data_IF_859650771679
#
_entry.id   IF_859650771679
#
_cell.length_a   1.000
_cell.length_b   1.000
_cell.length_c   1.000
_cell.angle_alpha   90.00
_cell.angle_beta   90.00
_cell.angle_gamma   90.00
#
_symmetry.space_group_name_H-M   'P 1'
#
loop_
_entity.id
_entity.type
_entity.pdbx_description
1 polymer ?
#
# COMPACT_ATOMS: atom_id res chain seq x y z
N UNK A 1 -15.30 -20.62 0.61
CA UNK A 1 -16.05 -21.54 -0.02
C UNK A 1 -15.33 -22.38 -0.66
N UNK A 2 -14.39 -23.32 -0.14
CA UNK A 2 -13.77 -24.42 -0.58
C UNK A 2 -13.74 -24.84 -1.82
N UNK A 3 -13.73 -25.60 -2.87
CA UNK A 3 -13.88 -26.32 -3.96
C UNK A 3 -12.65 -27.52 -3.88
N UNK A 4 -13.85 -28.51 -2.98
CA UNK A 4 -12.63 -29.55 -2.78
C UNK A 4 -12.84 -30.12 -4.67
N UNK A 5 -11.67 -30.28 -5.43
CA UNK A 5 -11.42 -31.08 -6.56
C UNK A 5 -11.05 -32.04 -6.33
N UNK A 6 -12.11 -33.47 -5.83
CA UNK A 6 -12.05 -34.32 -6.00
C UNK A 6 -11.55 -34.82 -7.70
N UNK A 7 -10.00 -34.85 -7.88
CA UNK A 7 -9.53 -35.86 -9.12
C UNK A 7 -9.60 -37.35 -8.51
N UNK A 8 -10.78 -38.05 -9.09
CA UNK A 8 -10.52 -39.39 -9.12
C UNK A 8 -9.44 -39.93 -9.65
N UNK A 9 -8.13 -40.60 -9.03
CA UNK A 9 -7.45 -41.52 -9.93
C UNK A 9 -7.62 -42.80 -9.69
N UNK A 10 -8.22 -43.12 -10.83
CA UNK A 10 -8.28 -44.80 -10.97
C UNK A 10 -6.67 -45.13 -11.03
N UNK A 11 -7.08 -45.75 -9.47
CA UNK A 11 -5.38 -46.55 -9.33
C UNK A 11 -6.22 -47.96 -9.89
N UNK A 12 -5.51 -48.64 -10.86
CA UNK A 12 -5.38 -49.34 -11.90
C UNK A 12 -4.77 -50.47 -10.70
N UNK A 13 -5.49 -50.80 -10.04
CA UNK A 13 -4.73 -52.08 -8.63
C UNK A 13 -4.78 -53.21 -9.65
N UNK A 14 -3.63 -53.93 -10.02
CA UNK A 14 -3.69 -55.54 -10.51
C UNK A 14 -4.07 -56.33 -9.30
N UNK A 15 -5.23 -56.94 -9.93
CA UNK A 15 -5.89 -58.08 -8.89
C UNK A 15 -5.56 -59.45 -9.20
N UNK A 16 -5.04 -59.91 -8.72
CA UNK A 16 -4.52 -61.27 -8.70
C UNK A 16 -5.82 -62.43 -7.89
N UNK A 17 -6.22 -63.67 -8.90
CA UNK A 17 -7.04 -64.88 -7.95
C UNK A 17 -6.11 -64.62 -6.22
N UNK A 18 -6.92 -64.56 -5.11
CA UNK A 18 -6.65 -64.91 -3.85
C UNK A 18 -6.08 -63.39 -2.94
N UNK A 19 -5.67 -62.45 -4.11
CA UNK A 19 -5.55 -61.18 -3.44
C UNK A 19 -7.02 -60.27 -2.18
N UNK A 20 -6.83 -59.93 -1.00
CA UNK A 20 -7.70 -59.49 -0.50
C UNK A 20 -8.55 -58.66 -1.61
N UNK A 21 -9.97 -58.32 -1.19
CA UNK A 21 -10.92 -57.82 -1.80
C UNK A 21 -11.76 -56.43 -0.27
N UNK A 22 -12.42 -55.77 -0.51
CA UNK A 22 -13.26 -55.06 0.17
C UNK A 22 -14.49 -55.13 0.99
N UNK A 23 -15.74 -55.71 -0.28
CA UNK A 23 -16.97 -56.02 -0.11
C UNK A 23 -17.34 -57.09 -0.91
N UNK A 24 -17.40 -57.99 -0.40
CA UNK A 24 -18.74 -59.41 -0.99
C UNK A 24 -19.29 -58.78 -2.15
N UNK A 25 -19.21 -59.17 -3.46
CA UNK A 25 -19.98 -59.08 -4.62
C UNK A 25 -19.86 -57.97 -5.56
N UNK A 26 -17.96 -57.83 -4.97
CA UNK A 26 -17.58 -56.50 -6.22
C UNK A 26 -17.23 -57.25 -7.03
N UNK A 27 -17.45 -57.06 -8.41
CA UNK A 27 -16.67 -57.38 -9.40
C UNK A 27 -15.35 -56.95 -10.13
N UNK A 28 -14.21 -57.19 -11.03
CA UNK A 28 -12.87 -56.46 -11.63
C UNK A 28 -12.80 -57.16 -12.30
N UNK A 29 -12.83 -56.96 -13.89
CA UNK A 29 -12.52 -56.84 -15.16
C UNK A 29 -10.72 -56.60 -15.16
N UNK A 30 -9.92 -57.84 -15.21
CA UNK A 30 -8.75 -57.35 -15.42
C UNK A 30 -8.32 -58.64 -16.72
N UNK A 31 -7.46 -58.06 -17.58
CA UNK A 31 -6.31 -58.64 -18.43
C UNK A 31 -8.06 -59.52 -19.20
N UNK A 32 -9.06 -59.44 -19.28
CA UNK A 32 -10.38 -59.93 -19.51
C UNK A 32 -10.80 -60.99 -19.03
N UNK A 33 -10.46 -61.69 -18.05
CA UNK A 33 -10.88 -61.96 -16.86
C UNK A 33 -11.79 -61.32 -15.73
N UNK A 34 -12.84 -61.93 -15.39
CA UNK A 34 -14.07 -61.59 -14.14
C UNK A 34 -13.64 -62.02 -13.10
N UNK A 35 -12.67 -61.22 -12.53
CA UNK A 35 -12.95 -61.88 -10.86
C UNK A 35 -14.30 -61.24 -9.51
N UNK A 36 -14.83 -61.78 -9.11
CA UNK A 36 -15.52 -61.39 -8.04
C UNK A 36 -15.14 -61.58 -6.54
N UNK A 37 -15.16 -60.38 -5.85
CA UNK A 37 -15.31 -60.68 -4.52
C UNK A 37 -15.60 -61.70 -3.57
N UNK A 38 -14.95 -62.45 -3.33
CA UNK A 38 -16.17 -63.55 -2.44
C UNK A 38 -15.38 -63.70 -0.84
N UNK A 39 -15.92 -64.60 -0.05
CA UNK A 39 -15.58 -64.93 1.12
C UNK A 39 -15.47 -66.34 1.38
N UNK A 40 -13.60 -66.21 1.57
CA UNK A 40 -13.26 -68.10 1.41
C UNK A 40 -12.75 -67.49 3.62
N UNK A 41 -12.76 -68.52 4.18
CA UNK A 41 -12.15 -68.93 4.96
C UNK A 41 -11.99 -67.79 6.16
N UNK A 42 -13.31 -66.79 6.51
CA UNK A 42 -13.62 -65.42 7.10
C UNK A 42 -12.65 -64.39 6.29
N UNK A 43 -11.84 -64.24 5.12
CA UNK A 43 -11.43 -63.62 4.35
C UNK A 43 -11.88 -63.27 3.19
N UNK A 44 -12.09 -61.88 2.85
CA UNK A 44 -12.36 -61.46 1.57
C UNK A 44 -11.64 -61.49 0.15
N UNK A 45 -11.56 -62.09 -0.44
CA UNK A 45 -10.49 -62.42 -1.40
C UNK A 45 -10.94 -62.76 -3.14
N UNK A 46 -10.15 -61.94 -4.04
CA UNK A 46 -10.67 -62.07 -5.60
C UNK A 46 -10.59 -63.67 -5.47
N UNK A 47 -11.68 -64.12 -6.24
CA UNK A 47 -11.91 -65.48 -6.62
C UNK A 47 -12.02 -64.86 -8.33
N UNK A 48 -11.43 -65.81 -9.75
CA UNK A 48 -11.95 -65.62 -10.96
C UNK A 48 -13.34 -66.38 -11.12
N UNK A 49 -14.14 -65.77 -11.91
CA UNK A 49 -15.79 -66.49 -11.92
C UNK A 49 -15.83 -66.61 -13.39
N UNK A 50 -15.10 -66.38 -14.14
CA UNK A 50 -14.92 -67.34 -15.39
C UNK A 50 -13.89 -66.78 -16.47
N UNK A 51 -13.41 -67.99 -16.71
CA UNK A 51 -12.17 -68.50 -17.30
C UNK A 51 -12.97 -68.11 -18.70
N UNK A 52 -13.64 -67.83 -19.90
CA UNK A 52 -13.49 -67.14 -21.27
C UNK A 52 -13.12 -68.50 -21.85
N UNK A 53 -13.19 -70.14 -21.62
CA UNK A 53 -12.77 -71.03 -22.58
C UNK A 53 -13.71 -71.98 -22.21
N UNK A 54 -15.56 -71.75 -22.59
CA UNK A 54 -16.06 -72.28 -23.15
C UNK A 54 -17.29 -71.98 -23.86
N UNK A 55 -17.53 -71.88 -25.16
CA UNK A 55 -18.76 -72.02 -26.05
C UNK A 55 -19.90 -71.06 -25.49
N UNK A 56 -20.11 -69.84 -25.90
CA UNK A 56 -21.00 -68.85 -26.28
C UNK A 56 -20.97 -69.17 -27.83
N UNK A 57 -22.20 -70.01 -28.21
CA UNK A 57 -22.96 -69.96 -29.60
C UNK A 57 -23.15 -68.23 -29.99
N UNK A 58 -22.99 -67.79 -31.55
CA UNK A 58 -23.28 -66.82 -31.79
C UNK A 58 -24.32 -66.25 -31.10
N UNK A 59 -24.57 -65.36 -30.61
CA UNK A 59 -25.23 -64.08 -29.88
C UNK A 59 -25.13 -63.20 -30.97
N UNK A 60 -26.36 -62.31 -31.73
CA UNK A 60 -26.22 -61.68 -32.48
C UNK A 60 -26.60 -59.89 -31.63
N UNK A 61 -25.83 -60.09 -30.72
CA UNK A 61 -25.85 -58.55 -30.00
C UNK A 61 -25.18 -57.95 -31.12
N UNK A 62 -25.91 -57.28 -31.71
CA UNK A 62 -25.93 -55.59 -32.31
C UNK A 62 -25.89 -54.83 -31.58
N UNK A 63 -24.63 -54.45 -30.91
CA UNK A 63 -24.01 -53.75 -30.31
C UNK A 63 -23.62 -52.60 -31.11
N UNK A 64 -23.23 -51.26 -30.73
CA UNK A 64 -22.53 -50.60 -31.40
C UNK A 64 -20.64 -50.80 -31.59
N UNK A 65 -20.76 -50.51 -33.17
CA UNK A 65 -19.66 -51.33 -33.48
C UNK A 65 -17.98 -49.81 -32.92
N UNK A 66 -17.03 -50.41 -32.41
CA UNK A 66 -15.91 -49.71 -32.05
C UNK A 66 -16.03 -48.31 -32.28
N UNK A 67 -16.33 -48.75 -33.87
CA UNK A 67 -16.43 -46.66 -34.29
C UNK A 67 -17.40 -46.20 -34.14
N UNK A 68 -18.71 -46.58 -33.77
CA UNK A 68 -20.01 -45.76 -32.73
C UNK A 68 -19.59 -45.28 -31.54
N UNK A 69 -18.73 -46.00 -30.98
CA UNK A 69 -18.12 -45.67 -29.47
C UNK A 69 -17.36 -44.87 -29.60
N UNK A 70 -16.53 -44.67 -29.84
CA UNK A 70 -15.52 -43.96 -30.80
C UNK A 70 -16.29 -42.25 -30.78
N UNK A 71 -17.20 -42.45 -31.46
CA UNK A 71 -18.08 -40.96 -32.17
C UNK A 71 -18.78 -40.85 -31.03
N UNK A 72 -19.24 -41.63 -30.06
CA UNK A 72 -20.25 -41.42 -29.15
C UNK A 72 -19.30 -40.74 -27.97
N UNK A 73 -17.89 -41.30 -27.76
CA UNK A 73 -17.46 -40.75 -26.87
C UNK A 73 -16.70 -38.94 -27.21
N UNK A 74 -16.41 -38.84 -28.36
CA UNK A 74 -15.94 -37.96 -28.92
C UNK A 74 -16.98 -36.83 -28.90
N UNK A 75 -17.93 -37.12 -29.44
CA UNK A 75 -19.63 -36.25 -29.27
C UNK A 75 -19.83 -35.84 -28.00
N UNK A 76 -19.58 -36.95 -26.78
CA UNK A 76 -20.01 -36.22 -25.64
C UNK A 76 -18.66 -35.36 -25.02
N UNK A 77 -17.57 -35.62 -25.22
CA UNK A 77 -16.38 -35.00 -25.28
C UNK A 77 -16.14 -33.80 -25.67
N UNK A 78 -17.09 -33.44 -27.02
CA UNK A 78 -17.28 -31.75 -27.25
C UNK A 78 -18.18 -31.25 -26.44
N UNK A 79 -19.04 -31.89 -25.95
CA UNK A 79 -20.19 -31.13 -25.29
C UNK A 79 -19.84 -30.96 -24.22
N UNK A 80 -19.07 -31.46 -23.31
CA UNK A 80 -18.37 -31.39 -22.11
C UNK A 80 -17.38 -30.08 -22.86
N UNK A 81 -17.03 -30.44 -23.46
CA UNK A 81 -16.08 -28.88 -23.80
C UNK A 81 -16.36 -27.50 -23.64
N UNK A 82 -17.81 -27.48 -24.49
CA UNK A 82 -18.55 -26.96 -24.81
C UNK A 82 -19.55 -26.01 -23.37
N UNK A 83 -19.78 -27.33 -22.50
CA UNK A 83 -20.22 -26.53 -21.20
C UNK A 83 -19.42 -26.10 -20.10
N UNK A 84 -18.07 -26.86 -20.37
CA UNK A 84 -16.64 -25.66 -19.48
C UNK A 84 -17.26 -24.86 -20.35
N UNK A 85 -16.78 -24.53 -21.21
CA UNK A 85 -16.37 -23.33 -21.93
C UNK A 85 -17.36 -21.89 -21.65
N UNK A 86 -18.48 -22.61 -21.92
CA UNK A 86 -19.93 -21.54 -21.57
C UNK A 86 -19.81 -21.48 -20.02
N UNK A 87 -19.29 -21.95 -18.81
CA UNK A 87 -19.29 -22.17 -17.69
C UNK A 87 -18.04 -21.06 -16.97
N UNK A 88 -16.85 -21.19 -17.48
CA UNK A 88 -16.06 -20.27 -17.79
C UNK A 88 -16.29 -18.67 -18.24
N UNK A 89 -16.58 -18.81 -19.32
CA UNK A 89 -17.61 -17.72 -20.08
C UNK A 89 -18.07 -16.57 -19.36
N UNK A 90 -19.28 -17.35 -18.47
CA UNK A 90 -20.28 -17.25 -17.62
C UNK A 90 -19.46 -16.46 -15.96
N UNK A 91 -18.50 -17.17 -15.93
CA UNK A 91 -18.06 -16.93 -14.52
C UNK A 91 -16.83 -15.50 -14.48
N UNK A 92 -16.15 -15.13 -15.94
CA UNK A 92 -15.16 -14.41 -16.28
C UNK A 92 -16.42 -13.05 -16.09
N UNK A 93 -17.50 -13.40 -16.98
CA UNK A 93 -18.25 -12.55 -17.24
C UNK A 93 -18.63 -11.75 -15.49
N UNK A 94 -19.24 -12.54 -14.58
CA UNK A 94 -19.30 -12.11 -13.22
C UNK A 94 -18.28 -11.67 -12.29
N UNK A 95 -17.14 -12.34 -12.48
CA UNK A 95 -15.63 -11.56 -12.10
C UNK A 95 -15.35 -9.88 -12.55
N UNK A 96 -15.77 -9.46 -13.89
CA UNK A 96 -15.73 -8.48 -14.71
C UNK A 96 -16.64 -7.40 -13.83
N UNK A 97 -18.14 -8.00 -13.61
CA UNK A 97 -19.49 -7.59 -13.52
C UNK A 97 -19.26 -6.45 -11.77
N UNK A 98 -18.37 -8.03 -11.21
CA UNK A 98 -17.94 -7.57 -9.52
C UNK A 98 -16.70 -6.42 -9.34
N UNK A 99 -15.90 -6.79 -10.44
CA UNK A 99 -14.72 -5.32 -10.40
C UNK A 99 -15.86 -4.13 -10.61
N UNK A 100 -16.45 -3.79 -11.71
CA UNK A 100 -16.69 -3.03 -12.40
C UNK A 100 -17.77 -2.44 -11.35
N UNK A 101 -18.65 -3.29 -10.38
CA UNK A 101 -19.50 -2.63 -9.18
C UNK A 101 -18.57 -1.77 -8.51
N UNK A 102 -17.19 -2.44 -7.93
CA UNK A 102 -16.47 -2.20 -7.12
C UNK A 102 -15.87 -0.88 -7.44
N UNK A 103 -15.19 -0.36 -8.57
CA UNK A 103 -14.74 0.30 -8.80
C UNK A 103 -15.83 1.67 -8.98
N UNK A 104 -17.04 1.04 -9.69
CA UNK A 104 -18.04 2.08 -9.30
C UNK A 104 -18.46 2.85 -8.40
N UNK A 105 -18.00 1.53 -7.02
CA UNK A 105 -18.81 1.88 -5.71
C UNK A 105 -17.65 2.65 -4.92
N UNK A 106 -16.24 2.42 -5.38
CA UNK A 106 -15.53 2.94 -5.19
C UNK A 106 -14.75 4.91 -5.50
N UNK A 107 -15.48 4.48 -6.71
CA UNK A 107 -15.86 6.38 -7.39
C UNK A 107 -16.31 6.70 -6.74
N UNK A 108 -17.81 6.60 -6.22
CA UNK A 108 -18.87 7.14 -5.83
C UNK A 108 -18.58 7.56 -4.37
N UNK A 109 -17.77 6.64 -3.70
CA UNK A 109 -17.08 7.12 -2.36
C UNK A 109 -16.48 8.48 -2.24
N UNK A 110 -15.50 7.81 -3.17
CA UNK A 110 -14.08 9.24 -3.40
C UNK A 110 -14.79 10.43 -4.10
N UNK A 111 -16.18 10.25 -4.60
CA UNK A 111 -16.81 11.72 -5.16
C UNK A 111 -17.55 12.69 -3.87
N UNK A 112 -18.51 11.41 -3.28
CA UNK A 112 -19.22 12.25 -2.08
C UNK A 112 -18.09 12.18 -0.80
N UNK A 113 -16.95 11.85 -1.11
CA UNK A 113 -15.71 12.60 0.51
C UNK A 113 -15.39 13.93 -0.29
N UNK A 114 -15.06 14.04 -1.57
CA UNK A 114 -14.61 14.98 -2.42
C UNK A 114 -15.69 16.16 -1.80
N UNK A 115 -17.10 15.84 -2.37
CA UNK A 115 -18.28 16.85 -2.10
C UNK A 115 -17.98 17.33 -0.57
N UNK A 116 -17.79 16.72 0.28
CA UNK A 116 -17.68 16.80 1.82
C UNK A 116 -16.44 17.62 2.16
N UNK A 117 -15.72 17.67 1.36
CA UNK A 117 -14.31 18.31 1.47
C UNK A 117 -14.22 19.61 0.78
N UNK A 118 -14.67 19.78 -0.28
CA UNK A 118 -15.37 21.23 -1.02
C UNK A 118 -16.29 21.69 0.16
N UNK A 119 -16.51 21.25 0.88
CA UNK A 119 -18.32 21.99 1.64
C UNK A 119 -17.18 22.39 2.99
N UNK A 120 -16.28 22.19 2.91
CA UNK A 120 -14.98 22.34 4.21
C UNK A 120 -13.78 23.10 3.51
N UNK A 121 -13.95 23.98 2.93
CA UNK A 121 -12.93 24.98 3.16
C UNK A 121 -12.75 25.67 3.68
N UNK A 122 -10.94 25.93 4.33
CA UNK A 122 -10.57 26.54 5.18
C UNK A 122 -10.56 28.05 5.26
N UNK A 123 -11.22 28.65 6.54
CA UNK A 123 -11.09 30.09 6.56
C UNK A 123 -9.39 30.21 7.52
N UNK A 124 -9.03 30.74 6.80
CA UNK A 124 -8.02 31.53 7.05
C UNK A 124 -7.87 32.57 6.57
N UNK A 125 -7.16 33.50 7.74
CA UNK A 125 -7.76 35.05 7.89
C UNK A 125 -6.69 35.52 6.90
N UNK A 126 -6.99 36.29 5.87
CA UNK A 126 -6.51 37.04 4.73
C UNK A 126 -5.61 36.32 3.47
N UNK A 127 -6.52 35.17 3.60
CA UNK A 127 -6.38 34.37 2.70
C UNK A 127 -7.88 34.38 1.88
N UNK A 128 -7.74 34.03 0.31
CA UNK A 128 -9.25 33.10 -0.22
C UNK A 128 -8.52 32.14 -0.49
N UNK A 129 -9.25 31.07 -0.09
CA UNK A 129 -9.09 29.55 -0.47
C UNK A 129 -10.16 29.04 -1.47
N UNK A 130 -9.75 28.83 -2.76
CA UNK A 130 -10.45 28.46 -3.90
C UNK A 130 -11.06 27.22 -3.85
N UNK A 131 -10.98 26.60 -4.94
CA UNK A 131 -11.30 25.15 -4.75
C UNK A 131 -10.45 24.06 -5.05
N UNK A 132 -11.18 22.72 -4.22
CA UNK A 132 -10.40 22.00 -4.08
C UNK A 132 -9.71 21.08 -5.13
N UNK A 133 -8.35 20.96 -4.94
CA UNK A 133 -7.74 20.70 -6.60
C UNK A 133 -7.08 19.08 -6.40
N UNK A 134 -7.07 18.90 -4.91
CA UNK A 134 -6.40 17.28 -4.56
C UNK A 134 -6.95 17.04 -3.73
N UNK A 135 -7.20 15.76 -3.19
CA UNK A 135 -7.06 14.92 -2.07
C UNK A 135 -6.93 13.98 -2.06
N UNK A 136 -6.46 13.07 -0.50
CA UNK A 136 -6.52 11.54 -0.34
C UNK A 136 -7.01 11.22 1.42
N UNK A 137 -8.24 10.85 1.49
CA UNK A 137 -8.71 10.71 2.44
C UNK A 137 -8.27 9.08 3.48
N UNK A 138 -7.29 8.46 2.51
CA UNK A 138 -6.76 7.38 3.23
C UNK A 138 -7.68 6.22 2.89
N UNK A 139 -8.81 6.60 2.58
CA UNK A 139 -9.83 5.39 2.83
C UNK A 139 -9.63 3.84 2.37
N UNK A 140 -10.10 3.31 2.72
CA UNK A 140 -10.06 1.68 2.98
C UNK A 140 -9.98 0.97 3.77
N UNK A 141 -9.77 -0.25 3.57
CA UNK A 141 -9.78 -1.26 4.59
C UNK A 141 -8.74 -1.66 5.68
N UNK A 142 -9.17 -2.05 6.58
CA UNK A 142 -7.99 -2.22 7.97
C UNK A 142 -6.86 -3.15 7.37
N UNK A 143 -5.80 -2.48 7.64
CA UNK A 143 -4.30 -2.86 7.39
C UNK A 143 -3.99 -2.97 5.84
N UNK A 144 -5.01 -2.41 4.52
CA UNK A 144 -4.81 -2.25 3.85
C UNK A 144 -3.25 -1.11 2.99
N UNK A 145 -2.51 -1.14 2.42
CA UNK A 145 -1.49 -0.32 1.90
C UNK A 145 -2.44 1.33 1.46
N UNK A 146 -1.92 2.39 1.66
CA UNK A 146 -2.06 3.36 1.34
C UNK A 146 -2.05 3.53 -0.56
N UNK A 147 -3.07 4.30 -1.25
CA UNK A 147 -3.04 4.25 -2.87
C UNK A 147 -1.74 4.31 -3.56
N UNK A 148 -1.26 3.02 -4.06
CA UNK A 148 -0.03 3.15 -4.58
C UNK A 148 -0.37 4.58 -5.94
N UNK A 149 -1.17 4.94 -6.70
CA UNK A 149 -1.32 6.10 -7.40
C UNK A 149 -0.78 7.40 -7.10
N UNK A 150 -1.06 7.49 -5.73
CA UNK A 150 -0.54 8.84 -5.12
C UNK A 150 0.68 8.60 -4.39
N UNK A 151 0.63 7.87 -3.48
CA UNK A 151 2.01 7.67 -2.84
C UNK A 151 2.73 6.59 -3.01
N UNK A 152 4.15 6.97 -2.60
CA UNK A 152 5.17 5.59 -2.52
C UNK A 152 5.62 5.42 -1.42
N UNK A 153 4.69 4.38 -0.52
CA UNK A 153 6.02 4.29 0.75
C UNK A 153 7.11 3.43 0.43
N UNK A 154 8.83 3.83 1.30
CA UNK A 154 10.19 3.82 1.30
C UNK A 154 10.52 3.32 2.62
N UNK A 155 11.61 2.52 1.82
CA UNK A 155 12.14 1.86 2.73
C UNK A 155 13.71 2.68 2.69
N UNK A 156 13.82 3.87 2.03
CA UNK A 156 14.82 4.52 2.22
C UNK A 156 16.50 4.01 1.98
N UNK A 157 16.45 4.10 0.56
CA UNK A 157 17.83 3.61 -0.24
C UNK A 157 18.83 5.18 -0.35
N UNK A 158 19.68 5.62 0.19
CA UNK A 158 20.95 6.03 -0.43
C UNK A 158 20.86 6.12 -1.66
N UNK A 159 20.56 6.90 -2.72
CA UNK A 159 21.15 6.79 -4.17
C UNK A 159 22.72 7.35 -4.40
N UNK A 160 23.59 6.58 -4.85
CA UNK A 160 24.94 7.28 -5.00
C UNK A 160 25.13 8.91 -5.35
N UNK A 161 24.25 9.77 -5.67
CA UNK A 161 24.07 11.02 -5.85
C UNK A 161 23.35 11.65 -4.97
N UNK A 162 23.55 11.35 -3.47
CA UNK A 162 23.24 11.82 -1.90
C UNK A 162 21.75 12.35 -1.44
N UNK A 163 20.51 12.42 -2.40
CA UNK A 163 19.69 13.20 -2.60
C UNK A 163 18.47 12.82 -3.14
N UNK A 164 18.33 11.83 -3.76
CA UNK A 164 17.07 11.47 -4.54
C UNK A 164 15.98 11.06 -3.68
N UNK A 165 14.45 11.76 -4.37
CA UNK A 165 13.11 11.47 -3.44
C UNK A 165 13.35 10.51 -2.31
N UNK A 166 14.22 9.17 -2.06
CA UNK A 166 13.96 8.20 -1.66
C UNK A 166 15.20 8.72 -0.25
N UNK A 167 15.80 9.35 -0.50
CA UNK A 167 17.40 9.68 0.31
C UNK A 167 16.76 9.72 1.67
N UNK A 168 17.16 9.08 3.24
CA UNK A 168 16.73 9.39 4.34
C UNK A 168 17.82 9.96 4.91
N UNK A 169 18.01 10.80 6.54
CA UNK A 169 18.83 11.54 6.97
C UNK A 169 19.62 10.58 8.01
N UNK A 170 21.02 11.06 8.01
CA UNK A 170 22.09 10.18 8.70
C UNK A 170 22.05 10.25 10.28
N UNK A 171 21.13 10.94 10.56
CA UNK A 171 21.03 11.10 12.27
C UNK A 171 19.79 10.44 12.70
N UNK A 172 18.95 9.56 11.46
CA UNK A 172 17.83 8.79 12.04
C UNK A 172 17.97 7.49 12.57
N UNK A 173 17.88 6.92 13.51
CA UNK A 173 17.59 5.38 14.07
C UNK A 173 16.86 4.92 13.36
N UNK A 174 16.26 5.05 12.63
CA UNK A 174 15.30 4.40 12.09
C UNK A 174 15.54 3.43 11.19
N UNK A 175 15.08 1.92 10.86
CA UNK A 175 14.49 1.55 8.92
C UNK A 175 13.54 1.80 8.68
N UNK A 176 13.07 2.72 7.82
CA UNK A 176 11.77 2.81 7.03
C UNK A 176 11.50 1.70 5.97
N UNK A 177 10.11 0.89 6.83
CA UNK A 177 9.05 0.11 6.17
C UNK A 177 8.05 -0.08 5.54
N UNK A 178 7.68 -0.31 4.27
CA UNK A 178 6.48 -0.01 3.55
C UNK A 178 5.11 -0.51 4.80
N UNK A 179 6.04 -2.13 4.79
CA UNK A 179 4.67 -2.54 6.17
C UNK A 179 4.46 -2.00 7.26
N UNK A 180 5.24 -0.72 7.71
CA UNK A 180 4.83 0.42 8.92
C UNK A 180 3.98 1.03 8.35
N UNK A 181 3.36 1.18 7.20
CA UNK A 181 2.10 2.26 6.77
C UNK A 181 1.27 1.53 6.57
N UNK A 182 -0.32 1.55 7.37
CA UNK A 182 -1.24 0.88 6.98
C UNK A 182 -2.75 1.93 7.36
N UNK A 183 -3.67 1.40 6.59
CA UNK A 183 -4.95 1.87 6.28
C UNK A 183 -5.64 2.18 7.88
N UNK A 184 -6.43 2.12 8.45
CA UNK A 184 -6.71 1.96 9.89
C UNK A 184 -8.38 1.48 9.46
N UNK A 185 -8.78 1.40 8.39
CA UNK A 185 -10.15 0.80 8.03
C UNK A 185 -11.21 1.66 8.69
N UNK A 186 -10.82 2.69 9.54
CA UNK A 186 -12.24 3.58 9.97
C UNK A 186 -12.81 3.85 8.70
N UNK A 187 -14.36 4.86 8.85
CA UNK A 187 -15.13 5.06 8.05
C UNK A 187 -14.85 6.45 7.43
N UNK A 188 -14.29 7.49 8.00
CA UNK A 188 -13.71 8.66 7.46
C UNK A 188 -11.97 8.20 7.13
N UNK A 189 -11.54 7.32 7.11
CA UNK A 189 -10.01 6.91 7.07
C UNK A 189 -9.14 7.09 7.23
N UNK A 190 -7.92 6.53 7.41
CA UNK A 190 -6.72 7.06 8.05
C UNK A 190 -5.66 6.08 7.58
N UNK A 191 -4.78 7.30 7.50
CA UNK A 191 -2.85 6.11 7.26
C UNK A 191 -2.40 6.67 8.06
N UNK A 192 -1.68 5.12 9.15
CA UNK A 192 -1.23 5.10 10.53
C UNK A 192 0.12 4.51 9.90
N UNK A 193 0.96 5.45 10.47
CA UNK A 193 2.61 5.28 10.42
C UNK A 193 2.78 4.61 11.92
N UNK A 194 3.35 3.39 11.92
CA UNK A 194 3.37 2.76 13.12
C UNK A 194 5.03 2.68 13.54
N UNK A 195 5.50 3.14 14.93
CA UNK A 195 7.06 3.33 15.20
C UNK A 195 6.93 2.35 16.16
N UNK A 196 8.31 1.34 16.09
CA UNK A 196 8.44 0.12 16.90
C UNK A 196 9.75 0.13 17.09
N UNK A 197 9.99 -0.50 18.29
CA UNK A 197 11.48 -0.68 19.07
C UNK A 197 11.80 -2.18 18.43
N UNK A 198 13.03 -2.55 17.77
CA UNK A 198 13.16 -4.12 17.12
C UNK A 198 13.47 -4.56 18.81
N UNK A 199 12.70 -5.74 18.00
CA UNK A 199 12.75 -6.53 19.76
C UNK A 199 13.20 -7.78 19.04
N UNK A 200 13.22 -8.29 17.60
CA UNK A 200 12.89 -9.31 16.89
C UNK A 200 13.51 -9.19 15.37
N UNK A 201 13.21 -10.36 14.28
CA UNK A 201 13.15 -9.83 12.89
C UNK A 201 12.85 -8.86 12.29
N UNK A 202 13.64 -7.99 11.73
CA UNK A 202 13.47 -6.94 10.74
C UNK A 202 11.97 -7.53 10.16
N UNK A 203 10.76 -6.59 9.06
CA UNK A 203 10.13 -6.57 8.23
C UNK A 203 10.98 -6.44 7.04
N UNK A 204 10.60 -8.35 6.00
CA UNK A 204 11.57 -8.24 5.06
C UNK A 204 11.42 -7.22 3.54
N UNK A 205 10.91 -5.82 4.24
CA UNK A 205 10.12 -4.83 3.40
C UNK A 205 11.03 -3.67 3.83
N UNK A 206 12.43 -4.13 5.41
CA UNK A 206 12.66 -2.63 6.11
C UNK A 206 14.01 -2.52 5.02
N UNK A 207 14.54 -1.54 4.96
CA UNK A 207 15.16 -0.77 4.20
C UNK A 207 16.93 -0.95 4.77
N UNK A 208 17.53 -0.06 4.43
CA UNK A 208 19.28 -0.12 5.10
C UNK A 208 19.12 1.09 6.50
N UNK A 209 19.82 0.69 7.57
CA UNK A 209 20.22 1.37 8.71
C UNK A 209 21.50 2.56 7.71
N UNK A 210 20.83 3.83 8.23
CA UNK A 210 22.05 4.62 7.34
C UNK A 210 23.02 4.78 8.28
N UNK A 211 22.61 5.25 9.75
CA UNK A 211 23.49 5.98 11.03
C UNK A 211 24.52 4.59 11.67
N UNK A 212 24.39 3.32 10.91
CA UNK A 212 24.99 2.50 11.34
C UNK A 212 24.31 1.69 13.25
N UNK A 213 23.22 2.46 13.45
CA UNK A 213 22.70 1.59 14.57
C UNK A 213 21.36 2.29 14.44
N UNK A 214 20.55 1.04 13.97
CA UNK A 214 18.72 1.64 14.06
C UNK A 214 18.14 1.00 15.38
N UNK A 215 17.68 1.44 15.86
CA UNK A 215 16.89 0.75 16.76
C UNK A 215 15.38 0.65 16.96
N UNK A 216 14.80 1.01 15.85
CA UNK A 216 13.55 1.42 15.32
C UNK A 216 12.95 1.32 14.02
N UNK A 217 11.92 0.32 13.92
CA UNK A 217 11.28 0.24 12.36
C UNK A 217 9.84 1.28 12.58
N UNK A 218 9.76 2.12 11.30
CA UNK A 218 8.62 3.19 11.10
C UNK A 218 8.08 3.21 9.72
N UNK A 219 7.90 3.92 9.16
CA UNK A 219 7.33 4.54 7.96
C UNK A 219 7.40 5.93 7.15
N UNK A 220 7.59 6.15 6.26
CA UNK A 220 7.77 7.29 5.11
C UNK A 220 7.39 7.07 3.96
N UNK A 221 6.68 7.73 3.45
CA UNK A 221 5.78 7.75 2.14
C UNK A 221 6.06 9.16 1.30
N UNK A 222 5.85 9.47 0.21
CA UNK A 222 5.86 10.76 -0.35
C UNK A 222 5.10 10.48 -1.66
N UNK A 223 4.94 11.38 -2.48
CA UNK A 223 3.81 11.85 -3.69
C UNK A 223 4.60 11.96 -4.80
N UNK A 224 6.28 11.72 -4.98
CA UNK A 224 7.08 12.23 -5.88
C UNK A 224 7.67 10.97 -7.02
N UNK A 225 7.06 11.86 -7.88
CA UNK A 225 7.20 11.00 -9.41
C UNK A 225 5.74 10.69 -9.86
N UNK A 226 4.66 10.99 -8.88
CA UNK A 226 3.16 10.59 -8.69
C UNK A 226 2.47 11.80 -9.04
N UNK A 227 2.34 12.76 -7.86
CA UNK A 227 1.68 13.55 -7.38
C UNK A 227 2.76 15.03 -6.99
N UNK A 228 2.74 15.97 -8.09
CA UNK A 228 3.28 16.74 -8.13
C UNK A 228 3.03 18.55 -7.60
N UNK A 229 3.13 19.38 -6.84
CA UNK A 229 2.27 20.48 -6.39
C UNK A 229 3.07 21.77 -7.37
N UNK A 230 2.37 23.08 -7.50
CA UNK A 230 2.90 23.97 -7.79
C UNK A 230 2.09 25.16 -6.64
N UNK A 231 2.20 25.60 -5.84
CA UNK A 231 1.37 26.75 -5.54
C UNK A 231 0.35 25.91 -4.64
N UNK A 232 -0.60 27.18 -3.75
CA UNK A 232 -1.98 26.26 -3.17
C UNK A 232 -1.39 26.50 -2.04
N UNK A 233 -2.50 26.25 -1.10
CA UNK A 233 -3.19 26.09 -0.26
C UNK A 233 -3.12 24.47 0.54
N UNK A 234 -2.14 23.78 0.80
CA UNK A 234 -1.74 22.55 1.01
C UNK A 234 -1.59 22.20 2.55
N UNK A 235 -2.72 21.42 3.38
CA UNK A 235 -2.90 21.20 4.59
C UNK A 235 -2.64 19.31 4.53
N UNK A 236 -2.85 18.73 6.03
CA UNK A 236 -3.11 17.58 6.67
C UNK A 236 -3.50 17.75 8.05
N UNK A 237 -3.99 16.73 8.26
CA UNK A 237 -5.03 16.65 9.32
C UNK A 237 -4.06 15.25 9.99
N UNK A 238 -3.42 16.07 11.08
CA UNK A 238 -2.81 14.93 11.28
C UNK A 238 -2.86 14.63 13.29
N UNK A 239 -2.68 13.11 14.03
CA UNK A 239 -2.77 13.57 15.33
C UNK A 239 -1.00 12.76 15.11
N UNK A 240 -0.32 13.60 16.09
CA UNK A 240 1.22 13.06 15.95
C UNK A 240 1.68 12.20 16.98
N UNK A 241 2.69 11.41 16.93
CA UNK A 241 2.77 10.35 17.62
C UNK A 241 3.04 11.01 19.30
N UNK A 242 2.70 10.17 20.33
CA UNK A 242 3.28 10.33 21.87
C UNK A 242 4.37 9.37 22.00
N UNK A 243 5.48 10.26 22.86
CA UNK A 243 6.15 9.97 23.27
C UNK A 243 8.23 10.60 22.69
N UNK A 244 9.01 11.40 23.83
CA UNK A 244 10.04 11.58 23.74
C UNK A 244 10.96 10.40 22.52
N UNK A 245 11.34 11.50 21.42
CA UNK A 245 12.52 10.57 20.64
C UNK A 245 11.54 10.66 19.07
N UNK A 246 10.50 10.46 18.81
CA UNK A 246 9.49 10.69 17.74
C UNK A 246 10.02 11.95 17.44
N UNK A 247 10.25 11.82 15.90
CA UNK A 247 10.67 13.45 14.79
C UNK A 247 9.72 13.18 14.41
N UNK A 248 8.24 13.11 13.67
CA UNK A 248 7.15 13.22 12.44
C UNK A 248 7.28 14.13 12.02
N UNK A 249 7.19 14.58 10.42
CA UNK A 249 6.90 15.35 9.74
C UNK A 249 6.19 15.45 8.46
N UNK A 250 5.47 16.52 8.21
CA UNK A 250 4.72 16.49 7.23
C UNK A 250 5.29 17.86 6.46
N UNK A 251 6.21 17.69 4.78
CA UNK A 251 7.13 18.73 4.40
C UNK A 251 7.36 18.07 3.20
N UNK A 252 7.84 18.99 2.02
CA UNK A 252 7.61 18.88 0.81
C UNK A 252 9.45 19.27 0.36
N UNK A 253 9.80 18.28 -0.78
CA UNK A 253 11.02 18.71 -1.57
C UNK A 253 10.91 18.99 -2.65
N UNK A 254 11.84 19.66 -3.63
CA UNK A 254 11.64 20.37 -4.60
C UNK A 254 11.50 19.23 -5.63
N UNK A 255 10.53 18.85 -6.77
CA UNK A 255 10.27 18.05 -7.84
C UNK A 255 11.81 17.84 -8.61
N UNK A 256 12.67 18.72 -8.58
CA UNK A 256 13.65 18.27 -9.36
C UNK A 256 14.73 18.10 -8.68
N UNK A 257 15.17 17.62 -7.32
CA UNK A 257 15.85 17.00 -6.25
C UNK A 257 16.96 16.41 -7.49
N UNK A 258 16.54 15.27 -7.95
CA UNK A 258 17.60 14.91 -8.31
C UNK A 258 18.55 15.23 -9.86
N UNK A 259 17.72 16.43 -10.18
CA UNK A 259 18.77 17.12 -11.06
C UNK A 259 19.70 18.09 -10.54
N UNK A 260 19.17 18.92 -9.46
CA UNK A 260 19.85 19.65 -8.89
C UNK A 260 20.41 19.55 -7.22
N UNK A 261 19.97 18.19 -7.00
CA UNK A 261 20.32 18.15 -5.53
C UNK A 261 19.42 18.96 -4.27
N UNK A 262 20.09 18.27 -3.21
CA UNK A 262 19.61 19.32 -1.84
C UNK A 262 20.96 20.20 -1.70
N UNK A 263 20.65 21.59 -0.81
CA UNK A 263 19.35 22.42 -0.64
C UNK A 263 18.75 22.69 -1.76
N UNK A 264 19.34 22.94 -3.45
CA UNK A 264 19.09 23.85 -4.44
C UNK A 264 17.57 23.64 -4.89
N UNK A 265 17.22 22.20 -4.61
CA UNK A 265 15.29 21.96 -5.14
C UNK A 265 14.84 22.73 -4.59
N UNK A 266 15.27 23.29 -3.20
CA UNK A 266 14.10 23.65 -2.07
C UNK A 266 13.83 22.81 -0.79
N UNK A 267 13.63 23.08 -0.14
CA UNK A 267 12.68 22.27 1.11
C UNK A 267 11.58 23.09 1.93
N UNK A 268 10.30 22.65 1.90
CA UNK A 268 9.60 23.44 2.99
C UNK A 268 8.98 22.29 3.83
N UNK A 269 9.09 22.39 4.96
CA UNK A 269 9.22 21.67 6.58
C UNK A 269 7.45 22.62 6.90
N UNK A 270 6.44 21.44 6.30
CA UNK A 270 4.66 22.51 6.81
C UNK A 270 4.84 22.42 8.42
N UNK A 271 5.05 21.41 8.98
CA UNK A 271 5.34 20.89 10.59
C UNK A 271 6.44 20.00 10.81
N UNK A 272 7.32 19.94 12.05
CA UNK A 272 7.48 19.35 12.43
C UNK A 272 7.74 19.41 14.16
N UNK A 273 7.58 17.64 14.58
CA UNK A 273 7.40 17.94 16.05
C UNK A 273 8.64 17.33 16.79
N UNK A 274 9.08 18.15 17.56
CA UNK A 274 9.69 17.74 18.45
C UNK A 274 9.15 17.25 19.75
N UNK A 275 9.74 15.74 20.17
CA UNK A 275 8.37 15.15 20.58
C UNK A 275 8.45 15.19 21.97
N UNK A 276 9.63 16.01 22.17
CA UNK A 276 10.35 16.26 23.61
C UNK A 276 9.45 17.76 24.44
N UNK A 277 8.91 18.09 23.01
CA UNK A 277 8.18 19.09 23.60
C UNK A 277 6.57 19.03 22.59
N UNK A 278 5.96 18.32 22.74
CA UNK A 278 4.78 18.30 22.25
C UNK A 278 3.32 19.07 22.17
N UNK A 279 3.33 20.19 23.15
CA UNK A 279 2.49 21.21 22.46
C UNK A 279 3.14 22.25 21.49
N UNK A 280 4.42 22.03 20.73
CA UNK A 280 4.49 22.91 19.99
C UNK A 280 4.87 22.44 18.47
N UNK A 281 4.67 23.18 17.55
CA UNK A 281 5.18 22.82 16.05
C UNK A 281 6.11 23.96 15.35
N UNK A 282 7.49 23.14 14.51
CA UNK A 282 7.99 23.99 13.81
C UNK A 282 7.75 24.09 12.20
N UNK A 283 8.16 25.38 11.70
CA UNK A 283 7.98 25.13 10.47
C UNK A 283 9.20 25.54 9.84
N UNK A 284 10.00 24.98 9.13
CA UNK A 284 10.51 25.50 8.35
C UNK A 284 11.02 25.61 6.52
N UNK A 285 11.86 26.79 6.39
CA UNK A 285 12.18 26.89 4.79
C UNK A 285 14.13 26.25 4.55
N UNK A 286 14.26 25.19 3.93
CA UNK A 286 16.00 25.45 3.56
C UNK A 286 16.03 25.40 2.07
N UNK A 287 17.33 26.36 1.72
CA UNK A 287 17.70 26.68 0.62
C UNK A 287 19.24 27.06 0.34
N UNK A 288 19.94 27.72 -0.48
CA UNK A 288 21.24 27.70 -0.67
C UNK A 288 21.20 29.04 -0.66
N UNK A 289 22.32 29.53 -0.24
CA UNK A 289 22.87 31.23 -0.67
C UNK A 289 23.76 31.13 -1.74
N UNK A 290 24.14 30.31 -2.72
CA UNK A 290 24.52 30.50 -3.90
C UNK A 290 24.19 28.94 -4.83
N UNK A 291 24.02 29.94 -6.17
CA UNK A 291 23.60 29.20 -6.94
C UNK A 291 24.69 27.93 -7.78
N UNK A 292 25.11 26.81 -7.17
CA UNK A 292 25.82 25.89 -7.24
C UNK A 292 25.43 24.40 -7.40
N UNK A 293 24.79 24.11 -8.04
CA UNK A 293 23.39 22.20 -7.95
C UNK A 293 24.42 21.81 -7.87
N UNK A 294 24.52 20.45 -7.60
CA UNK A 294 25.09 19.01 -7.47
C UNK A 294 26.17 18.90 -6.78
N UNK A 295 26.68 20.54 -5.66
CA UNK A 295 27.32 20.11 -4.17
C UNK A 295 26.38 19.78 -3.15
N UNK A 296 25.94 19.00 -2.88
CA UNK A 296 25.03 18.32 -1.85
C UNK A 296 25.69 18.99 -0.23
N UNK A 297 24.67 20.05 0.06
CA UNK A 297 24.79 20.89 1.59
C UNK A 297 25.84 21.61 1.95
N UNK A 298 26.01 22.04 0.83
CA UNK A 298 27.32 23.13 1.31
C UNK A 298 26.42 24.55 0.82
N UNK A 299 26.61 25.70 1.53
CA UNK A 299 26.21 26.76 1.43
C UNK A 299 24.16 26.71 1.84
N UNK A 300 24.08 25.64 2.67
CA UNK A 300 22.59 25.29 3.27
C UNK A 300 22.76 26.16 4.11
N UNK A 301 21.02 27.10 4.37
CA UNK A 301 20.71 27.84 5.23
C UNK A 301 19.13 27.17 5.26
N UNK A 302 18.44 28.04 6.18
CA UNK A 302 17.05 27.58 6.78
C UNK A 302 16.44 28.82 7.15
N UNK A 303 14.93 29.14 7.75
CA UNK A 303 14.65 29.71 8.09
C UNK A 303 13.37 29.02 9.30
N UNK A 304 13.43 28.87 10.25
CA UNK A 304 12.28 28.32 11.48
C UNK A 304 11.93 29.18 11.59
N UNK A 305 10.36 28.81 12.06
CA UNK A 305 9.44 29.72 13.00
C UNK A 305 8.99 28.23 13.85
N UNK A 306 8.47 28.41 15.25
CA UNK A 306 7.68 27.25 16.10
C UNK A 306 6.67 28.64 16.45
N UNK A 307 5.46 27.90 16.93
CA UNK A 307 4.66 28.24 17.56
C UNK A 307 3.97 27.14 18.44
N UNK A 308 3.29 27.48 19.93
CA UNK A 308 2.47 26.79 21.08
C UNK A 308 1.09 26.40 20.08
N UNK A 309 1.01 25.16 20.17
CA UNK A 309 -0.27 24.39 19.64
C UNK A 309 -1.53 24.79 20.82
N UNK A 310 -1.27 25.13 21.80
CA UNK A 310 -1.85 24.82 23.44
C UNK A 310 -2.40 23.80 23.37
N UNK A 311 -1.97 22.57 22.97
CA UNK A 311 -2.30 21.12 23.63
C UNK A 311 -1.61 20.33 23.23
N UNK A 312 -1.12 19.06 23.96
CA UNK A 312 -0.31 17.84 22.99
C UNK A 312 -0.99 17.44 21.79
N UNK A 313 0.19 17.44 20.48
CA UNK A 313 -0.06 17.11 19.13
C UNK A 313 -0.63 15.58 19.60
N UNK A 314 -0.44 14.96 20.23
CA UNK A 314 -0.55 13.66 20.27
C UNK A 314 -1.74 13.30 20.85
N UNK A 315 -2.46 13.81 21.53
CA UNK A 315 -3.98 14.10 22.25
C UNK A 315 -4.78 14.13 21.50
N UNK A 316 -5.16 14.98 19.75
CA UNK A 316 -5.91 15.20 19.30
C UNK A 316 -5.36 15.22 17.61
N UNK A 317 -6.15 15.39 16.05
CA UNK A 317 -5.75 16.08 15.05
C UNK A 317 -6.11 17.05 15.16
N UNK A 318 -4.86 17.98 14.69
CA UNK A 318 -4.48 19.43 14.63
C UNK A 318 -4.58 19.45 12.92
N UNK A 319 -4.70 20.58 12.13
CA UNK A 319 -4.55 20.71 11.03
C UNK A 319 -2.72 21.79 10.75
N UNK A 320 -2.66 21.57 9.45
CA UNK A 320 -0.73 21.83 9.68
C UNK A 320 -1.03 22.28 7.79
N UNK A 321 -1.07 23.28 7.66
CA UNK A 321 -0.54 23.85 6.60
C UNK A 321 0.45 25.22 5.99
N UNK A 322 0.83 24.91 4.76
CA UNK A 322 1.28 26.27 4.22
C UNK A 322 0.37 26.32 3.06
N UNK A 323 0.16 28.00 2.93
CA UNK A 323 -0.13 28.91 1.80
C UNK A 323 1.18 28.96 1.37
N UNK A 324 1.25 28.50 -0.27
CA UNK A 324 2.31 29.07 -1.06
C UNK A 324 1.74 29.30 -2.15
N UNK A 325 2.47 30.67 -2.54
CA UNK A 325 1.78 31.77 -3.89
C UNK A 325 3.45 31.90 -4.56
N UNK A 326 3.29 32.15 -6.00
CA UNK A 326 4.52 32.84 -6.07
C UNK A 326 5.44 34.36 -4.86
N UNK A 327 6.61 34.39 -4.50
CA UNK A 327 7.41 34.88 -4.20
C UNK A 327 6.82 34.93 -2.26
N UNK A 328 5.72 33.96 -2.29
CA UNK A 328 5.57 34.00 -0.61
C UNK A 328 5.05 32.58 0.07
N UNK A 329 5.33 32.24 1.30
CA UNK A 329 5.47 30.94 1.80
C UNK A 329 4.95 31.32 3.04
N UNK A 330 3.68 30.57 3.55
CA UNK A 330 3.16 31.11 4.90
C UNK A 330 2.90 30.20 5.34
N UNK A 331 3.39 29.32 6.85
CA UNK A 331 2.90 28.16 7.30
C UNK A 331 1.84 28.91 8.83
N UNK A 332 1.25 27.55 8.64
CA UNK A 332 -0.09 27.70 9.77
C UNK A 332 -0.13 26.03 10.31
N UNK A 333 -0.96 26.08 11.65
CA UNK A 333 -1.12 25.55 12.32
C UNK A 333 -2.78 25.70 12.97
N UNK A 334 -3.40 24.96 12.47
CA UNK A 334 -4.98 25.10 12.61
C UNK A 334 -5.92 26.65 12.60
N UNK A 335 -5.19 26.94 11.18
CA UNK A 335 -5.34 28.38 10.58
C UNK A 335 -4.84 29.49 11.49
N UNK A 336 -3.73 29.05 12.70
CA UNK A 336 -2.84 30.30 13.14
C UNK A 336 -1.82 30.26 12.17
N UNK A 337 -1.24 31.32 11.66
CA UNK A 337 -0.03 31.77 10.80
C UNK A 337 1.01 31.65 12.07
N UNK A 338 2.32 30.78 11.73
CA UNK A 338 3.32 30.57 12.54
C UNK A 338 4.47 31.62 11.90
N UNK A 339 4.42 31.41 10.60
CA UNK A 339 5.96 32.51 10.11
C UNK A 339 5.30 32.92 8.32
N UNK A 340 6.01 33.80 8.03
CA UNK A 340 6.02 33.79 6.33
C UNK A 340 7.08 34.19 6.22
N UNK A 341 7.75 33.54 5.03
CA UNK A 341 9.00 33.25 4.35
C UNK A 341 8.93 34.10 2.81
N UNK A 342 9.34 35.28 2.20
CA UNK A 342 9.28 35.71 1.09
C UNK A 342 11.20 36.12 0.28
N UNK A 343 11.60 36.57 -1.07
CA UNK A 343 12.55 36.63 -1.16
C UNK A 343 13.64 37.27 -0.44
N UNK A 344 12.17 39.02 -0.12
CA UNK A 344 12.87 39.81 0.61
C UNK A 344 13.36 39.20 2.33
N UNK A 345 13.23 38.46 2.98
CA UNK A 345 13.13 38.22 4.07
C UNK A 345 14.35 36.64 4.56
N UNK A 346 14.51 35.81 2.97
CA UNK A 346 15.02 34.81 3.04
C UNK A 346 16.32 35.13 3.05
N UNK A 347 17.12 35.95 2.54
CA UNK A 347 18.54 35.85 2.47
C UNK A 347 19.24 35.36 1.82
N UNK A 348 18.49 34.43 0.70
CA UNK A 348 19.04 33.70 -0.33
C UNK A 348 18.57 33.34 -1.47
N UNK A 349 18.82 32.58 -2.05
CA UNK A 349 18.00 32.22 -3.01
C UNK A 349 16.75 31.30 -3.33
N UNK A 350 15.76 32.56 -4.45
CA UNK A 350 14.28 31.53 -4.10
C UNK A 350 14.19 31.03 -5.01
N UNK A 351 13.87 29.44 -4.35
CA UNK A 351 14.16 28.33 -5.30
C UNK A 351 12.69 27.72 -5.23
N UNK A 352 11.64 27.95 -4.54
CA UNK A 352 10.01 28.07 -4.65
C UNK A 352 9.15 28.24 -5.42
N UNK A 353 9.94 28.39 -6.96
CA UNK A 353 8.78 28.35 -7.90
C UNK A 353 9.18 27.63 -8.72
N UNK A 354 8.99 26.54 -8.51
CA UNK A 354 9.35 25.21 -8.79
C UNK A 354 8.51 24.60 -8.79
N UNK A 355 8.09 23.05 -8.84
CA UNK A 355 7.70 21.91 -8.12
C UNK A 355 7.54 21.22 -7.16
N UNK A 356 7.19 20.84 -6.26
CA UNK A 356 7.41 20.31 -5.27
C UNK A 356 6.27 18.94 -4.92
N UNK A 357 7.22 17.80 -4.13
CA UNK A 357 6.23 16.70 -3.65
C UNK A 357 5.99 16.71 -2.05
N UNK A 358 5.27 15.83 -1.82
CA UNK A 358 4.65 16.16 -0.39
C UNK A 358 5.66 14.60 0.05
N UNK A 359 5.96 14.61 1.49
CA UNK A 359 6.57 14.01 2.37
C UNK A 359 5.56 13.67 4.12
N UNK A 360 5.99 12.33 4.17
CA UNK A 360 5.09 12.21 5.69
C UNK A 360 5.92 11.47 6.04
N UNK A 361 6.50 11.69 7.59
CA UNK A 361 7.12 9.96 7.60
C UNK A 361 7.25 10.43 10.28
N UNK A 362 7.40 9.19 10.17
CA UNK A 362 7.77 9.49 11.64
C UNK A 362 9.36 9.28 12.08
N UNK A 363 10.27 9.46 11.44
CA UNK A 363 11.72 9.54 12.52
C UNK A 363 11.70 8.86 14.22
N UNK A 364 12.79 8.70 14.14
CA UNK A 364 13.40 8.82 15.88
C UNK A 364 14.77 9.38 15.65
N UNK A 365 14.96 10.49 16.63
CA UNK A 365 16.25 11.19 16.43
C UNK A 365 16.34 11.95 17.62
N UNK A 366 17.29 11.58 18.54
CA UNK A 366 17.69 12.24 19.72
C UNK A 366 18.11 14.00 19.23
N UNK A 367 18.92 13.80 18.09
CA UNK A 367 19.22 15.50 18.27
C UNK A 367 18.20 16.14 18.25
N UNK A 368 16.96 15.82 18.14
CA UNK A 368 16.26 16.85 17.73
C UNK A 368 14.99 16.95 18.65
N UNK A 369 14.30 15.35 18.90
CA UNK A 369 13.39 15.06 19.84
C UNK A 369 13.59 14.87 21.06
N UNK A 370 14.36 14.85 21.73
CA UNK A 370 15.25 14.05 23.14
C UNK A 370 15.35 12.22 23.14
N UNK A 371 15.22 12.26 23.94
CA UNK A 371 15.44 10.68 24.43
C UNK A 371 14.79 9.65 23.89
N UNK A 372 14.97 8.66 22.98
CA UNK A 372 14.15 7.60 22.71
C UNK A 372 14.56 6.40 23.43
N UNK A 373 14.83 6.31 24.54
CA UNK A 373 15.03 5.42 25.10
C UNK A 373 14.23 4.70 26.15
N UNK A 374 12.91 5.18 26.19
CA UNK A 374 12.04 4.74 26.88
C UNK A 374 10.39 4.34 25.98
N UNK A 375 11.24 4.99 24.48
CA UNK A 375 10.02 4.93 23.59
C UNK A 375 10.29 3.82 22.94
N UNK A 376 9.07 2.66 23.27
CA UNK A 376 8.55 1.27 22.86
C UNK A 376 7.75 0.84 21.41
N UNK A 377 6.63 2.14 21.22
CA UNK A 377 5.88 2.21 20.12
C UNK A 377 5.04 3.15 20.18
N UNK A 378 4.93 3.75 19.03
CA UNK A 378 4.06 5.07 18.64
C UNK A 378 3.45 5.05 17.21
N UNK A 379 2.05 5.87 17.23
CA UNK A 379 1.46 5.99 15.69
C UNK A 379 1.33 7.53 15.54
N UNK A 380 1.48 7.57 14.59
CA UNK A 380 1.24 8.84 13.70
C UNK A 380 0.45 9.02 12.96
N UNK A 381 -1.05 9.49 12.94
CA UNK A 381 -2.37 9.02 12.19
C UNK A 381 -2.86 10.43 11.57
N UNK A 382 -2.93 10.17 9.99
CA UNK A 382 -3.28 10.87 9.48
C UNK A 382 -4.31 10.86 8.56
N UNK A 383 -5.42 11.71 8.90
CA UNK A 383 -6.72 11.35 8.48
C UNK A 383 -6.66 11.76 7.16
N UNK A 384 -6.22 13.13 6.45
CA UNK A 384 -6.59 13.57 5.31
C UNK A 384 -5.46 14.23 4.55
N UNK A 385 -4.90 14.58 3.23
CA UNK A 385 -4.16 15.65 2.62
C UNK A 385 -4.47 16.03 1.81
N UNK A 386 -4.88 17.57 1.82
CA UNK A 386 -5.65 18.49 0.68
C UNK A 386 -5.15 19.59 0.24
N UNK A 387 -5.25 19.45 -0.89
CA UNK A 387 -4.95 21.09 -1.80
C UNK A 387 -5.74 21.90 -2.50
N UNK A 388 -5.90 22.95 -2.05
CA UNK A 388 -6.61 23.95 -2.89
C UNK A 388 -5.92 25.03 -3.42
N UNK A 389 -6.84 25.67 -4.38
CA UNK A 389 -6.45 27.41 -4.82
C UNK A 389 -6.04 28.36 -3.41
N UNK A 390 -5.04 28.93 -2.87
CA UNK A 390 -5.05 29.97 -2.80
C UNK A 390 -4.64 31.53 -3.27
N UNK A 391 -5.75 32.20 -2.96
CA UNK A 391 -5.57 33.75 -3.80
C UNK A 391 -5.28 33.78 -5.42
N UNK A 392 -6.27 32.55 -6.03
CA UNK A 392 -6.08 32.33 -7.03
C UNK A 392 -4.71 31.46 -7.98
N UNK A 393 -4.09 30.58 -7.19
CA UNK A 393 -2.65 30.43 -7.16
C UNK A 393 -2.83 28.74 -6.60
N UNK A 394 -2.21 28.20 -7.89
CA UNK A 394 -2.21 25.92 -7.10
C UNK A 394 -2.65 25.48 -7.93
N UNK A 395 -1.79 24.51 -8.46
CA UNK A 395 -2.06 23.57 -9.76
C UNK A 395 -1.42 21.88 -9.29
N UNK A 396 -2.10 20.73 -9.37
CA UNK A 396 -1.59 19.93 -9.08
C UNK A 396 -1.46 18.89 -11.05
N UNK A 397 -0.08 18.03 -10.34
CA UNK A 397 0.51 17.62 -11.64
C UNK A 397 0.34 15.92 -10.99
N UNK A 398 -0.02 15.13 -12.42
CA UNK A 398 0.00 13.96 -12.23
C UNK A 398 0.57 13.64 -13.38
N UNK A 399 1.32 12.16 -13.66
CA UNK A 399 1.99 11.57 -14.70
C UNK A 399 0.63 11.57 -15.96
#
# INVERSE_FOLDING_TARGET
MAIICATSSIAVASTTAGKSCKQTGLQQLQDRDLYTCVKVNSKLVWQLTDDNTSSFGPFPIAGPTWQQLADIRDAAAKVAAEQVAAAKAKLDAEIAAAKAAAELKAKQEADAKAAKAAAEIPKVAGLVIGKLLWSDDFAGSRGASINSSNWSARNCHRTPTGMGGGACFDSEVVYYAPSAIKLDGSEDGAAVITTTRITGALPSDAGKCLTGYCGFVSGRFDTHGKVAFQYGFIEARIKMPAGSGNHPAFWMLGDNINQVGWPYSGEMDITEIHSNEPTTTTSATHYSTVNSPNMCCTNHQYKVAALGVGADTSAGYHTYAVAWMPNSISYYVDNRLISTTTPSNLGGLWVFNSKFFLILNNAVNASFSGSWQNLQSSTMSIDWVRSYQVNGHGEVFTP
#
